data_IF_117453330088
#
_entry.id   IF_117453330088
#
_cell.length_a   1.000
_cell.length_b   1.000
_cell.length_c   1.000
_cell.angle_alpha   90.00
_cell.angle_beta   90.00
_cell.angle_gamma   90.00
#
_symmetry.space_group_name_H-M   'P 1'
#
loop_
_entity.id
_entity.type
_entity.pdbx_description
1 polymer ?
#
# COMPACT_ATOMS: atom_id res chain seq x y z
N UNK A 1 -19.34 14.02 -6.27
CA UNK A 1 -19.98 14.57 -7.83
C UNK A 1 -20.75 13.00 -8.46
N UNK A 2 -20.63 13.45 -10.01
CA UNK A 2 -21.66 12.65 -10.96
C UNK A 2 -20.83 11.58 -11.15
N UNK A 3 -19.13 11.29 -11.04
CA UNK A 3 -18.39 10.21 -10.63
C UNK A 3 -18.61 9.16 -9.70
N UNK A 4 -18.69 9.25 -8.72
CA UNK A 4 -18.71 9.10 -7.69
C UNK A 4 -20.11 8.15 -7.61
N UNK A 5 -21.30 8.37 -8.25
CA UNK A 5 -22.61 7.89 -8.33
C UNK A 5 -22.93 6.72 -9.42
N UNK A 6 -21.61 7.20 -10.09
CA UNK A 6 -21.53 6.06 -10.64
C UNK A 6 -20.20 4.90 -11.07
N UNK A 7 -19.96 4.54 -9.25
CA UNK A 7 -19.22 3.92 -8.48
C UNK A 7 -17.54 4.04 -8.58
N UNK A 8 -17.41 5.52 -9.25
CA UNK A 8 -15.91 5.80 -9.34
C UNK A 8 -14.95 6.34 -7.95
N UNK A 9 -14.28 5.84 -8.10
CA UNK A 9 -13.57 6.07 -5.94
C UNK A 9 -12.15 6.96 -6.31
N UNK A 10 -12.14 7.96 -5.88
CA UNK A 10 -11.14 8.98 -5.91
C UNK A 10 -9.74 8.10 -4.84
N UNK A 11 -8.64 8.03 -5.19
CA UNK A 11 -7.44 7.18 -4.82
C UNK A 11 -6.05 8.71 -4.24
N UNK A 12 -6.25 8.63 -3.04
CA UNK A 12 -5.32 9.87 -2.41
C UNK A 12 -4.93 8.87 -1.00
N UNK A 13 -4.04 8.06 -1.87
CA UNK A 13 -3.34 7.63 -0.36
C UNK A 13 -2.24 7.95 0.29
N UNK A 14 -2.57 8.78 0.78
CA UNK A 14 -1.52 9.99 1.51
C UNK A 14 -1.09 9.25 3.32
N UNK A 15 0.37 8.60 3.27
CA UNK A 15 0.52 7.87 4.73
C UNK A 15 0.03 6.09 4.80
N UNK A 16 -0.40 6.46 3.16
CA UNK A 16 -0.70 4.67 3.23
C UNK A 16 0.58 3.67 2.45
N UNK A 17 0.90 2.83 2.61
CA UNK A 17 1.68 1.85 1.51
C UNK A 17 1.42 2.17 0.49
N UNK A 18 2.52 2.16 -0.49
CA UNK A 18 2.96 2.18 -1.85
C UNK A 18 2.43 0.61 -2.32
N UNK A 19 1.03 0.72 -3.35
CA UNK A 19 0.96 -0.37 -3.81
C UNK A 19 0.74 -0.42 -5.74
N UNK A 20 1.84 -0.66 -6.22
CA UNK A 20 2.13 -0.51 -7.76
C UNK A 20 0.93 -0.47 -8.25
N UNK A 21 -0.41 -1.63 -7.77
CA UNK A 21 -1.62 -1.58 -8.84
C UNK A 21 -2.02 -0.40 -8.82
N UNK A 22 -2.00 -0.22 -7.72
CA UNK A 22 -3.03 1.47 -7.45
C UNK A 22 -2.37 2.97 -7.88
N UNK A 23 -1.00 2.87 -7.72
CA UNK A 23 0.05 3.80 -7.11
C UNK A 23 1.42 3.83 -8.41
N UNK A 24 1.62 5.08 -8.73
CA UNK A 24 2.98 5.72 -9.64
C UNK A 24 3.58 6.26 -8.83
N UNK A 25 4.53 5.83 -8.57
CA UNK A 25 5.64 6.56 -7.56
C UNK A 25 6.74 7.51 -9.01
N UNK A 26 6.38 8.45 -8.39
CA UNK A 26 7.01 9.76 -9.82
C UNK A 26 8.85 9.86 -8.95
N UNK A 27 8.64 9.99 -7.65
CA UNK A 27 9.92 10.64 -6.96
C UNK A 27 10.22 9.41 -5.46
N UNK A 28 11.15 9.66 -4.92
CA UNK A 28 11.31 9.46 -3.45
C UNK A 28 11.79 10.40 -2.69
N UNK A 29 11.19 10.40 -1.59
CA UNK A 29 11.77 11.87 -0.49
C UNK A 29 12.68 11.48 0.30
N UNK A 30 13.26 11.55 0.93
CA UNK A 30 14.03 10.85 1.97
C UNK A 30 13.32 11.63 3.57
N UNK A 31 13.04 10.66 4.08
CA UNK A 31 12.31 10.58 5.21
C UNK A 31 12.78 9.97 6.27
N UNK A 32 13.64 9.97 7.60
CA UNK A 32 13.98 9.15 7.86
C UNK A 32 12.65 8.58 9.07
N UNK A 33 11.78 9.58 9.51
CA UNK A 33 10.42 9.37 10.43
C UNK A 33 9.14 8.41 10.06
N UNK A 34 9.28 8.06 8.35
CA UNK A 34 8.37 7.33 8.38
C UNK A 34 8.91 6.18 7.70
N UNK A 35 8.50 4.87 7.34
CA UNK A 35 8.93 3.73 6.88
C UNK A 35 9.37 3.90 5.50
N UNK A 36 10.21 3.36 5.08
CA UNK A 36 10.25 3.17 3.51
C UNK A 36 9.12 2.34 2.68
N UNK A 37 8.74 3.50 1.45
CA UNK A 37 7.97 2.72 0.89
C UNK A 37 6.48 3.15 1.64
N UNK A 38 6.68 4.42 2.44
CA UNK A 38 5.36 5.01 2.93
C UNK A 38 4.68 6.16 1.45
N UNK A 39 3.82 6.37 1.10
CA UNK A 39 3.59 7.42 0.71
C UNK A 39 3.62 8.73 1.40
N UNK A 40 4.68 9.98 0.77
CA UNK A 40 4.54 11.01 2.05
C UNK A 40 3.59 12.00 0.97
N UNK A 41 3.27 12.39 -0.39
CA UNK A 41 2.90 12.99 -1.12
C UNK A 41 2.25 12.69 -1.92
N UNK A 42 1.12 13.09 -2.07
CA UNK A 42 -0.01 12.72 -3.81
C UNK A 42 -0.09 14.45 -4.65
N UNK A 43 0.30 13.87 -5.73
CA UNK A 43 0.86 14.92 -7.26
C UNK A 43 -0.06 14.68 -7.83
N UNK A 44 -1.07 13.84 -7.79
CA UNK A 44 -2.17 13.43 -8.17
C UNK A 44 -3.18 12.53 -8.31
N UNK A 45 -3.97 12.55 -7.32
CA UNK A 45 -5.18 11.82 -7.10
C UNK A 45 -5.53 10.61 -7.81
N UNK A 46 -5.15 9.51 -7.88
CA UNK A 46 -5.92 8.55 -8.52
C UNK A 46 -7.48 8.35 -8.84
N UNK A 47 -7.83 7.45 -9.63
CA UNK A 47 -9.30 7.19 -9.98
C UNK A 47 -9.44 5.50 -10.12
N UNK A 48 -10.54 4.40 -9.49
CA UNK A 48 -10.80 3.27 -9.71
C UNK A 48 -12.39 3.25 -9.64
N UNK A 49 -12.95 2.18 -10.42
CA UNK A 49 -14.36 1.98 -10.41
C UNK A 49 -14.36 0.32 -10.31
N UNK A 50 -14.97 -0.11 -8.99
CA UNK A 50 -14.68 -1.52 -8.43
C UNK A 50 -13.30 -1.85 -8.08
N UNK A 51 -12.88 -2.95 -8.45
CA UNK A 51 -11.41 -3.61 -8.87
C UNK A 51 -10.44 -2.54 -10.01
N UNK A 52 -11.05 -2.33 -10.92
CA UNK A 52 -10.17 -1.55 -12.08
C UNK A 52 -9.84 -0.48 -11.58
N UNK A 53 -8.58 -0.30 -12.00
CA UNK A 53 -7.86 1.21 -11.86
C UNK A 53 -8.09 1.81 -12.91
N UNK A 54 -8.46 2.63 -13.14
CA UNK A 54 -8.99 4.06 -14.04
C UNK A 54 -7.20 4.86 -14.89
N UNK A 55 -6.80 5.11 -13.66
CA UNK A 55 -5.73 6.41 -13.43
C UNK A 55 -5.03 5.62 -12.61
N UNK A 56 -3.41 5.53 -12.32
CA UNK A 56 -2.99 5.33 -10.56
C UNK A 56 -2.64 6.88 -10.57
N UNK A 57 -2.80 6.96 -8.93
CA UNK A 57 -2.47 8.58 -7.79
C UNK A 57 -1.00 7.87 -7.97
N UNK A 58 -0.47 9.41 -8.81
CA UNK A 58 0.68 9.80 -8.83
C UNK A 58 1.25 10.18 -7.83
N UNK A 59 2.62 9.42 -6.93
CA UNK A 59 2.97 9.63 -5.39
C UNK A 59 4.12 9.94 -5.74
N UNK A 60 4.52 10.49 -4.20
CA UNK A 60 6.05 10.91 -3.96
C UNK A 60 6.24 9.37 -2.48
N UNK A 61 7.39 8.99 -3.11
CA UNK A 61 7.33 7.56 -1.65
C UNK A 61 8.65 7.91 -0.94
N UNK A 62 8.51 7.19 0.32
CA UNK A 62 9.65 7.91 1.48
C UNK A 62 10.57 6.49 1.60
N UNK A 63 11.91 6.97 0.80
CA UNK A 63 13.13 6.93 1.19
C UNK A 63 13.80 7.27 2.63
N UNK A 64 14.05 6.24 3.75
CA UNK A 64 14.00 6.48 4.84
C UNK A 64 13.24 5.41 6.04
N UNK A 65 13.76 5.82 7.61
CA UNK A 65 12.72 4.93 8.53
C UNK A 65 13.20 3.32 8.63
N UNK A 66 13.30 3.39 10.04
CA UNK A 66 12.90 2.13 9.94
C UNK A 66 11.55 1.28 9.77
N UNK A 67 12.25 0.04 9.46
CA UNK A 67 11.21 -0.71 8.61
C UNK A 67 10.00 -1.73 9.54
N UNK A 68 8.95 -0.91 10.03
CA UNK A 68 7.90 -2.11 11.08
C UNK A 68 7.52 -2.59 9.83
N UNK A 69 7.29 -4.15 9.76
CA UNK A 69 7.04 -4.99 9.37
C UNK A 69 5.17 -4.86 9.08
N UNK A 70 5.13 -4.76 7.57
CA UNK A 70 4.66 -6.18 7.33
C UNK A 70 3.85 -7.21 7.95
N UNK A 71 2.85 -6.72 9.07
CA UNK A 71 2.07 -7.30 9.74
C UNK A 71 0.47 -7.01 9.16
N UNK A 72 0.02 -7.42 8.14
CA UNK A 72 -1.66 -7.03 8.74
C UNK A 72 -2.53 -8.04 6.89
N UNK A 73 -2.06 -9.28 6.89
CA UNK A 73 -2.78 -10.41 6.59
C UNK A 73 -2.57 -11.66 6.17
N UNK A 74 -1.90 -12.37 7.70
CA UNK A 74 -2.20 -13.76 7.68
C UNK A 74 -2.73 -14.20 8.66
N UNK A 75 -4.15 -14.49 8.58
CA UNK A 75 -4.62 -15.11 9.59
C UNK A 75 -3.96 -16.41 10.58
N UNK A 76 -3.94 -17.06 11.40
CA UNK A 76 -3.43 -18.34 12.03
C UNK A 76 -4.48 -19.29 12.11
N UNK A 77 -4.64 -19.85 10.86
CA UNK A 77 -5.64 -21.58 11.24
C UNK A 77 -4.27 -22.75 11.74
N UNK A 78 -4.84 -23.51 12.41
CA UNK A 78 -4.45 -24.61 13.37
C UNK A 78 -3.10 -25.39 13.17
N UNK A 79 -2.25 -25.34 13.75
CA UNK A 79 -1.76 -26.50 14.69
C UNK A 79 -1.68 -27.54 13.54
N UNK A 80 -0.19 -28.46 13.25
CA UNK A 80 -0.18 -29.74 13.67
C UNK A 80 1.10 -30.20 13.96
N UNK A 81 1.46 -30.95 15.14
CA UNK A 81 2.34 -31.38 15.61
C UNK A 81 2.90 -32.30 15.07
N UNK A 82 3.71 -32.38 14.16
CA UNK A 82 4.33 -34.36 14.29
C UNK A 82 5.91 -33.80 14.11
N UNK A 83 6.19 -34.57 15.69
CA UNK A 83 7.59 -35.01 15.94
C UNK A 83 8.05 -35.96 15.28
N UNK A 84 9.44 -35.86 14.13
CA UNK A 84 10.06 -37.04 14.00
C UNK A 84 11.54 -36.15 14.22
N UNK A 85 12.40 -36.49 15.00
CA UNK A 85 13.45 -36.76 15.02
C UNK A 85 13.90 -37.74 16.52
N UNK A 86 14.08 -39.17 16.43
CA UNK A 86 15.24 -40.18 16.92
C UNK A 86 15.98 -39.92 18.25
N UNK A 87 15.64 -40.51 19.35
CA UNK A 87 16.12 -41.11 20.24
C UNK A 87 15.24 -42.94 21.41
#
# INVERSE_FOLDING_TARGET
SALERHGVKKLAPEGEKFDPNFHQAMFEVPNPEVPAGTVVQVVQPGYSIGERVLRPAMVGVAKGGPKVAAEAKVEPGPVNEQAEKDA
#
